data_IF_376603309814
#
_entry.id   IF_376603309814
#
_cell.length_a   1.000
_cell.length_b   1.000
_cell.length_c   1.000
_cell.angle_alpha   90.00
_cell.angle_beta   90.00
_cell.angle_gamma   90.00
#
_symmetry.space_group_name_H-M   'P 1'
#
loop_
_entity.id
_entity.type
_entity.pdbx_description
1 polymer ?
#
# COMPACT_ATOMS: atom_id res chain seq x y z
N UNK A 1 4.24 4.16 -4.90
CA UNK A 1 3.35 3.57 -3.63
C UNK A 1 4.55 1.96 -3.91
N UNK A 2 5.14 1.06 -4.23
CA UNK A 2 5.57 -0.13 -3.91
C UNK A 2 6.83 0.38 -3.21
N UNK A 3 7.51 1.04 -3.05
CA UNK A 3 9.12 1.91 -2.18
C UNK A 3 8.12 1.90 -0.85
N UNK A 4 7.63 2.75 -0.94
CA UNK A 4 6.82 3.02 0.49
C UNK A 4 6.10 1.52 1.36
N UNK A 5 5.81 0.58 0.51
CA UNK A 5 5.13 -0.69 1.11
C UNK A 5 6.03 -1.54 1.68
N UNK A 6 7.09 -1.16 1.30
CA UNK A 6 8.34 -2.23 1.03
C UNK A 6 9.09 -1.89 2.56
N UNK A 7 9.43 -0.26 2.50
CA UNK A 7 9.72 0.35 3.36
C UNK A 7 8.65 -0.13 5.17
N UNK A 8 7.28 -0.36 4.68
CA UNK A 8 6.54 -0.17 5.85
C UNK A 8 6.82 -2.04 6.25
N UNK A 9 6.63 -2.81 5.50
CA UNK A 9 7.55 -4.15 5.57
C UNK A 9 8.26 -4.55 6.26
N UNK A 10 9.25 -3.34 6.07
CA UNK A 10 10.45 -3.46 6.87
C UNK A 10 10.68 -2.91 8.16
N UNK A 11 9.90 -2.10 8.29
CA UNK A 11 9.39 -1.89 10.06
C UNK A 11 8.85 -2.24 10.66
N UNK A 12 7.78 -3.40 9.89
CA UNK A 12 6.76 -4.24 10.74
C UNK A 12 7.72 -5.38 10.94
N UNK A 13 9.15 -5.68 10.88
CA UNK A 13 10.24 -6.73 10.52
C UNK A 13 9.45 -7.79 10.07
N UNK A 14 8.09 -8.00 9.40
CA UNK A 14 7.82 -8.60 8.28
C UNK A 14 8.75 -9.22 6.44
N UNK A 15 9.98 -8.55 6.77
CA UNK A 15 10.48 -8.69 5.57
C UNK A 15 10.94 -10.33 5.41
N UNK A 16 10.44 -10.77 3.87
CA UNK A 16 11.14 -12.20 3.35
C UNK A 16 11.73 -11.23 2.09
N UNK A 17 12.74 -12.59 1.79
CA UNK A 17 13.41 -12.85 0.33
C UNK A 17 12.47 -12.65 -0.30
N UNK A 18 10.93 -13.31 -0.46
CA UNK A 18 10.22 -12.76 -1.87
C UNK A 18 9.77 -11.61 -2.00
N UNK A 19 10.02 -10.80 -1.26
CA UNK A 19 9.72 -9.48 -1.46
C UNK A 19 10.89 -8.21 -1.93
N UNK A 20 12.04 -8.56 -1.86
CA UNK A 20 12.77 -8.52 -2.10
C UNK A 20 12.99 -8.90 -3.92
N UNK A 21 12.75 -10.25 -4.40
CA UNK A 21 12.82 -10.79 -5.05
C UNK A 21 11.43 -9.93 -6.65
N UNK A 22 10.42 -9.85 -5.66
CA UNK A 22 9.12 -9.36 -6.44
C UNK A 22 9.58 -7.58 -6.54
N UNK A 23 10.02 -6.93 -6.06
CA UNK A 23 10.69 -5.45 -5.73
C UNK A 23 11.11 -5.13 -7.04
N UNK A 24 12.68 -6.13 -6.64
CA UNK A 24 13.41 -5.51 -7.88
C UNK A 24 13.10 -6.10 -9.14
N UNK A 25 12.31 -7.50 -9.27
CA UNK A 25 12.07 -7.73 -10.59
C UNK A 25 10.72 -6.89 -11.29
N UNK A 26 10.10 -6.20 -10.38
CA UNK A 26 9.05 -5.27 -10.80
C UNK A 26 9.53 -4.07 -11.22
N UNK A 27 10.23 -3.12 -10.69
CA UNK A 27 11.22 -2.06 -10.72
C UNK A 27 11.97 -1.98 -11.64
N UNK A 28 12.65 -3.61 -11.60
CA UNK A 28 13.99 -3.13 -12.39
C UNK A 28 13.55 -3.47 -13.93
N UNK A 29 12.52 -4.42 -14.40
CA UNK A 29 11.51 -4.99 -15.33
C UNK A 29 10.41 -3.03 -15.95
N UNK A 30 10.28 -2.41 -14.75
CA UNK A 30 9.67 -1.21 -15.23
C UNK A 30 10.59 -0.15 -15.70
N UNK A 31 11.75 0.05 -15.00
CA UNK A 31 12.72 0.96 -15.45
C UNK A 31 13.24 0.64 -17.03
N UNK A 32 13.30 -0.50 -17.21
CA UNK A 32 13.96 -1.62 -18.54
C UNK A 32 12.79 -0.90 -19.55
N UNK A 33 11.29 -0.86 -19.41
CA UNK A 33 10.52 -0.81 -20.58
C UNK A 33 10.13 0.75 -20.35
N UNK A 34 10.49 1.55 -19.43
CA UNK A 34 10.89 2.93 -19.60
C UNK A 34 11.98 3.41 -20.25
N UNK A 35 13.00 2.57 -20.17
CA UNK A 35 14.27 3.25 -21.20
C UNK A 35 14.00 2.88 -22.66
N UNK A 36 12.72 1.91 -23.03
CA UNK A 36 12.70 1.75 -24.04
C UNK A 36 11.81 3.08 -24.83
N UNK A 37 11.18 3.96 -24.09
CA UNK A 37 10.46 4.79 -24.33
C UNK A 37 10.89 6.29 -25.06
N UNK A 38 10.03 7.02 -26.76
CA UNK A 38 10.75 7.66 -26.98
C UNK A 38 11.20 8.98 -26.44
N UNK A 39 10.43 9.56 -25.33
CA UNK A 39 11.28 10.48 -24.74
C UNK A 39 12.20 10.23 -23.33
N UNK A 40 12.98 9.39 -23.50
CA UNK A 40 13.35 8.81 -22.54
C UNK A 40 15.24 9.73 -23.02
N UNK A 41 15.14 10.82 -22.02
CA UNK A 41 16.71 11.60 -21.92
C UNK A 41 17.80 10.63 -20.77
N UNK A 42 18.93 10.31 -21.20
CA UNK A 42 20.01 9.83 -20.40
C UNK A 42 20.09 10.68 -19.10
N UNK A 43 19.81 12.16 -19.81
CA UNK A 43 20.82 13.12 -18.78
C UNK A 43 19.35 13.37 -17.62
N UNK A 44 18.25 13.00 -18.17
CA UNK A 44 16.86 12.49 -17.17
C UNK A 44 17.00 11.56 -16.17
N UNK A 45 17.64 10.91 -16.06
CA UNK A 45 17.76 9.62 -15.68
C UNK A 45 18.37 9.97 -13.80
N UNK A 46 19.72 10.74 -14.05
CA UNK A 46 20.09 10.99 -13.13
C UNK A 46 19.28 12.03 -12.64
N UNK A 47 19.23 13.08 -13.00
CA UNK A 47 18.28 14.39 -12.77
C UNK A 47 17.00 14.68 -12.01
N UNK A 48 16.29 13.46 -12.39
CA UNK A 48 14.91 13.66 -12.08
C UNK A 48 15.12 12.41 -10.87
N UNK A 49 14.61 13.16 -9.74
CA UNK A 49 14.06 12.25 -8.37
C UNK A 49 13.89 11.62 -8.83
N UNK A 50 12.78 11.29 -9.08
CA UNK A 50 11.78 10.13 -9.52
C UNK A 50 12.13 8.54 -9.75
N UNK A 51 13.40 8.71 -11.15
CA UNK A 51 13.82 7.74 -11.19
C UNK A 51 15.22 7.66 -10.72
N UNK A 52 15.81 8.28 -10.32
CA UNK A 52 16.83 7.98 -9.26
C UNK A 52 16.30 7.61 -8.11
N UNK A 53 15.30 8.15 -7.45
CA UNK A 53 14.84 7.50 -6.20
C UNK A 53 14.33 6.18 -6.24
N UNK A 54 13.81 5.87 -7.54
CA UNK A 54 13.48 4.35 -7.42
C UNK A 54 14.57 3.30 -7.72
N UNK A 55 16.04 4.51 -8.70
CA UNK A 55 16.90 3.12 -8.66
C UNK A 55 17.48 3.34 -7.47
N UNK A 56 18.19 4.17 -6.60
CA UNK A 56 18.41 4.34 -4.63
C UNK A 56 17.73 3.33 -3.68
N UNK A 57 16.51 3.32 -4.25
CA UNK A 57 15.39 2.25 -3.21
C UNK A 57 15.89 1.06 -3.19
N UNK A 58 16.20 0.24 -4.34
CA UNK A 58 16.79 -0.95 -5.09
C UNK A 58 17.68 -0.77 -4.59
N UNK A 59 19.09 0.04 -4.50
CA UNK A 59 20.35 -0.45 -3.74
C UNK A 59 19.95 -0.39 -2.17
N UNK A 60 19.14 0.31 -1.63
CA UNK A 60 19.13 0.13 -0.28
C UNK A 60 18.46 -0.57 -0.05
N UNK A 61 17.41 -1.72 -0.60
CA UNK A 61 16.69 -2.60 -0.09
C UNK A 61 17.72 -3.78 -1.03
N UNK A 62 18.87 -3.65 -1.44
CA UNK A 62 19.90 -5.17 -1.56
C UNK A 62 20.50 -4.78 -0.61
N UNK A 63 21.07 -3.54 -0.38
CA UNK A 63 21.92 -3.21 1.05
C UNK A 63 21.56 -4.27 2.54
N UNK A 64 20.23 -4.13 2.55
CA UNK A 64 19.11 -4.26 3.61
C UNK A 64 18.98 -6.10 3.45
N UNK A 65 19.03 -6.15 2.45
CA UNK A 65 19.08 -8.48 2.33
C UNK A 65 20.14 -8.68 2.83
N UNK A 66 21.21 -7.68 2.43
CA UNK A 66 22.57 -8.95 2.61
C UNK A 66 22.67 -8.55 4.11
N UNK A 67 22.49 -7.27 4.56
CA UNK A 67 22.31 -7.66 6.37
C UNK A 67 21.12 -8.69 6.74
N UNK A 68 20.22 -8.39 6.02
CA UNK A 68 18.99 -9.45 6.46
C UNK A 68 19.87 -11.59 6.60
N UNK A 69 20.70 -11.43 5.71
CA UNK A 69 21.49 -12.98 5.04
C UNK A 69 22.54 -12.42 6.50
N UNK A 70 23.30 -11.85 6.76
CA UNK A 70 24.15 -12.08 7.59
C UNK A 70 23.32 -12.09 9.23
N UNK A 71 22.20 -12.09 9.38
CA UNK A 71 21.45 -11.47 10.46
C UNK A 71 21.86 -12.89 12.15
N UNK A 72 22.35 -13.85 11.15
CA UNK A 72 22.72 -15.29 11.46
C UNK A 72 24.14 -15.00 12.39
N UNK A 73 24.83 -13.83 11.82
CA UNK A 73 26.33 -14.16 12.41
C UNK A 73 26.35 -12.32 13.42
N UNK A 74 25.29 -11.48 13.09
CA UNK A 74 25.41 -10.29 13.70
C UNK A 74 24.22 -9.98 14.10
N UNK A 75 23.30 -10.80 15.27
CA UNK A 75 22.09 -10.36 15.96
C UNK A 75 21.98 -8.70 16.63
N UNK A 76 22.78 -8.17 16.75
CA UNK A 76 22.96 -7.00 17.47
C UNK A 76 23.74 -5.75 16.59
N UNK A 77 23.26 -6.32 15.47
CA UNK A 77 23.65 -4.65 14.37
C UNK A 77 22.56 -5.18 13.13
N UNK A 78 22.22 -6.05 13.15
CA UNK A 78 20.38 -5.79 12.59
C UNK A 78 19.51 -5.62 13.62
N UNK A 79 19.47 -5.85 14.76
CA UNK A 79 18.30 -5.47 16.05
C UNK A 79 18.41 -3.28 15.77
N UNK A 80 19.95 -3.42 15.70
CA UNK A 80 20.38 -1.32 16.00
C UNK A 80 19.81 -0.80 15.03
N UNK A 81 20.29 -1.79 13.50
CA UNK A 81 19.50 -1.07 11.97
C UNK A 81 18.17 -0.78 12.04
N UNK A 82 17.11 -1.90 12.60
CA UNK A 82 15.97 -1.69 13.11
C UNK A 82 15.48 -0.73 13.70
N UNK A 83 16.14 -0.57 14.73
CA UNK A 83 15.78 0.15 16.12
C UNK A 83 16.26 1.42 15.62
N UNK A 84 17.46 1.92 15.04
CA UNK A 84 18.06 3.38 14.24
C UNK A 84 16.99 3.59 12.88
N UNK A 85 16.38 2.67 12.22
CA UNK A 85 15.29 3.18 11.35
C UNK A 85 14.03 3.41 11.95
N UNK A 86 13.72 2.65 12.56
CA UNK A 86 12.39 3.11 13.50
C UNK A 86 12.23 4.62 14.45
N UNK A 87 13.81 4.37 15.35
CA UNK A 87 13.02 5.40 15.92
C UNK A 87 14.12 6.67 15.12
N UNK A 88 14.62 6.98 13.81
CA UNK A 88 15.25 7.91 12.76
C UNK A 88 13.98 8.24 12.40
N UNK A 89 13.02 7.54 11.61
CA UNK A 89 11.87 8.14 10.70
C UNK A 89 11.05 9.03 11.50
N UNK A 90 11.06 8.74 12.86
CA UNK A 90 9.93 9.69 13.79
C UNK A 90 10.71 11.06 13.95
N UNK A 91 11.49 11.55 13.83
CA UNK A 91 12.80 12.82 13.83
C UNK A 91 12.25 13.15 12.32
N UNK A 92 12.54 12.26 11.43
CA UNK A 92 12.53 12.61 9.82
C UNK A 92 11.17 12.91 9.57
N UNK A 93 10.51 12.14 9.95
CA UNK A 93 8.76 12.59 10.11
C UNK A 93 8.18 14.25 10.69
N UNK A 94 8.91 14.08 11.95
CA UNK A 94 8.23 15.30 12.25
C UNK A 94 9.44 16.73 11.56
N UNK A 95 10.45 16.75 11.59
CA UNK A 95 11.52 17.40 10.93
C UNK A 95 11.04 17.77 9.30
N UNK A 96 10.49 17.33 8.36
CA UNK A 96 9.75 17.16 7.67
C UNK A 96 8.47 17.58 7.25
N UNK A 97 7.81 17.45 8.71
CA UNK A 97 6.31 18.22 8.38
C UNK A 97 6.71 19.32 9.02
N UNK A 98 7.57 19.75 9.88
CA UNK A 98 8.51 21.25 9.94
C UNK A 98 8.65 21.81 8.92
N UNK A 99 9.77 21.58 8.40
CA UNK A 99 10.22 21.71 7.04
C UNK A 99 9.28 22.33 6.06
N UNK A 100 8.28 21.41 5.75
CA UNK A 100 6.93 21.61 4.71
C UNK A 100 6.03 22.87 5.39
N UNK A 101 6.24 23.28 6.67
CA UNK A 101 5.29 24.16 7.47
C UNK A 101 5.99 25.45 7.37
N UNK A 102 7.10 25.29 7.22
CA UNK A 102 7.86 26.57 7.33
C UNK A 102 8.50 27.15 5.72
N UNK A 103 8.62 26.27 5.29
CA UNK A 103 9.39 26.57 3.48
C UNK A 103 8.77 25.77 2.40
N UNK A 104 7.70 25.76 1.96
CA UNK A 104 6.56 24.98 1.17
C UNK A 104 7.59 24.94 -0.41
N UNK A 105 8.13 26.11 -0.24
CA UNK A 105 8.87 26.46 -1.71
C UNK A 105 10.43 25.53 -1.68
N UNK A 106 10.57 25.00 -0.48
CA UNK A 106 12.35 24.47 -0.38
C UNK A 106 12.04 22.98 -1.25
N UNK A 107 11.40 22.21 -1.03
CA UNK A 107 11.17 21.15 -1.51
C UNK A 107 10.92 20.75 -3.21
N UNK A 108 11.12 21.25 -3.85
CA UNK A 108 10.53 20.76 -5.41
C UNK A 108 11.38 19.92 -5.60
N UNK A 109 10.70 18.56 -4.82
CA UNK A 109 10.88 16.77 -4.91
C UNK A 109 10.44 17.21 -6.70
N UNK A 110 11.56 16.93 -7.48
CA UNK A 110 10.99 16.99 -9.06
C UNK A 110 10.15 16.36 -9.81
N UNK A 111 9.32 15.78 -8.78
CA UNK A 111 7.51 15.62 -9.09
C UNK A 111 7.26 16.93 -10.00
N UNK A 112 6.61 16.71 -11.30
CA UNK A 112 6.22 17.92 -12.03
C UNK A 112 5.11 18.77 -11.34
N UNK A 113 5.05 19.71 -11.55
CA UNK A 113 4.04 20.59 -11.04
C UNK A 113 2.37 20.09 -10.39
N UNK A 114 2.17 18.89 -11.38
CA UNK A 114 0.82 18.41 -10.79
C UNK A 114 0.57 17.33 -10.21
N UNK A 115 1.63 16.60 -10.12
CA UNK A 115 2.07 15.27 -8.74
C UNK A 115 2.28 16.03 -7.38
N UNK A 116 2.91 18.12 -7.85
CA UNK A 116 2.98 18.59 -6.38
C UNK A 116 1.80 19.29 -5.77
N UNK A 117 0.53 19.72 -6.78
CA UNK A 117 -0.57 20.33 -6.97
C UNK A 117 -1.84 19.04 -6.34
N UNK A 118 -1.26 17.97 -6.71
CA UNK A 118 -2.10 16.74 -5.70
C UNK A 118 -1.11 16.24 -4.61
N UNK A 119 -0.18 16.79 -3.69
CA UNK A 119 0.29 16.79 -2.59
C UNK A 119 -0.03 17.33 -1.75
N UNK A 120 0.36 18.47 -2.07
CA UNK A 120 -0.04 20.22 -0.88
C UNK A 120 -1.08 21.05 -2.00
N UNK A 121 -2.31 20.89 -1.00
CA UNK A 121 -3.71 21.84 -1.52
C UNK A 121 -2.84 23.64 -1.52
N UNK A 122 -1.98 23.62 -0.60
CA UNK A 122 -1.94 25.15 -0.50
C UNK A 122 -0.54 25.33 -1.75
N UNK A 123 -0.23 24.50 -2.74
CA UNK A 123 0.52 24.92 -4.03
C UNK A 123 -0.45 24.69 -5.18
N UNK A 124 -1.84 24.32 -4.62
CA UNK A 124 -2.67 24.09 -5.22
C UNK A 124 -2.91 26.26 -6.24
N UNK A 125 -3.38 26.86 -4.76
CA UNK A 125 -3.69 27.79 -4.99
C UNK A 125 -3.13 28.67 -5.66
N UNK A 126 -1.77 28.53 -5.26
CA UNK A 126 -0.49 29.47 -6.17
C UNK A 126 -0.91 29.35 -7.64
N UNK A 127 -1.51 28.28 -8.81
CA UNK A 127 -1.57 27.78 -9.23
C UNK A 127 -3.26 27.85 -10.25
N UNK A 128 -3.22 29.03 -10.27
CA UNK A 128 -4.70 29.84 -10.87
C UNK A 128 -5.45 28.76 -12.30
N UNK A 129 -4.41 28.82 -13.26
CA UNK A 129 -4.71 27.67 -14.43
C UNK A 129 -5.32 26.55 -14.02
N UNK A 130 -4.76 25.61 -13.35
CA UNK A 130 -5.00 24.56 -12.71
C UNK A 130 -5.95 24.20 -12.15
N UNK A 131 -6.23 24.99 -11.19
CA UNK A 131 -7.63 24.92 -10.24
C UNK A 131 -9.19 25.63 -10.85
N UNK A 132 -8.48 26.45 -11.83
CA UNK A 132 -10.01 26.31 -12.80
C UNK A 132 -10.91 25.46 -13.70
N UNK A 133 -9.89 23.99 -13.72
CA UNK A 133 -10.80 23.18 -14.19
C UNK A 133 -11.61 22.10 -13.17
N UNK A 134 -12.70 21.89 -13.68
CA UNK A 134 -13.52 21.00 -12.57
C UNK A 134 -12.70 19.56 -11.97
N UNK A 135 -12.26 18.95 -12.71
CA UNK A 135 -11.41 17.81 -12.38
C UNK A 135 -10.29 18.04 -11.39
N UNK A 136 -9.78 19.54 -11.12
CA UNK A 136 -8.91 19.44 -10.25
C UNK A 136 -9.72 19.93 -9.28
N UNK A 137 -10.94 19.84 -8.75
CA UNK A 137 -11.72 20.61 -7.76
C UNK A 137 -11.52 19.46 -6.21
N UNK A 138 -11.46 19.31 -5.22
CA UNK A 138 -11.58 19.07 -3.86
C UNK A 138 -12.61 18.03 -3.94
N UNK A 139 -12.66 16.61 -3.64
CA UNK A 139 -13.51 15.79 -3.39
C UNK A 139 -14.88 16.24 -2.03
N UNK A 140 -15.51 16.58 -1.79
CA UNK A 140 -16.95 16.77 -0.94
C UNK A 140 -17.03 15.33 -0.61
N UNK A 141 -17.74 15.12 0.94
CA UNK A 141 -17.72 13.26 1.00
C UNK A 141 -19.22 13.05 0.19
N UNK A 142 -19.81 13.95 -0.06
CA UNK A 142 -21.41 13.32 -0.89
C UNK A 142 -20.49 12.37 -1.92
N UNK A 143 -19.68 13.33 -2.90
CA UNK A 143 -18.48 13.18 -4.24
C UNK A 143 -18.42 11.46 -3.53
N UNK A 144 -17.59 11.33 -2.49
CA UNK A 144 -17.49 9.82 -2.21
C UNK A 144 -18.50 8.80 -1.66
N UNK A 145 -19.53 9.08 -1.02
CA UNK A 145 -20.87 8.18 -1.00
C UNK A 145 -21.09 8.08 -2.52
N UNK A 146 -21.55 9.48 -3.33
CA UNK A 146 -22.13 8.71 -4.50
C UNK A 146 -21.49 7.87 -5.40
N UNK A 147 -20.04 7.81 -5.44
CA UNK A 147 -19.32 7.28 -6.41
C UNK A 147 -19.37 5.55 -5.63
N UNK A 148 -18.53 5.57 -4.20
CA UNK A 148 -18.59 4.10 -4.05
C UNK A 148 -19.83 3.86 -3.00
N UNK A 149 -21.28 4.22 -2.51
CA UNK A 149 -22.27 3.64 -2.30
C UNK A 149 -21.72 3.00 -0.62
N UNK A 150 -21.93 1.35 -0.95
CA UNK A 150 -22.20 0.49 0.52
C UNK A 150 -20.44 -0.24 0.53
N UNK A 151 -19.37 -0.43 -0.05
CA UNK A 151 -18.52 -0.41 -0.24
C UNK A 151 -17.62 0.69 0.91
N UNK A 152 -17.99 1.76 0.76
CA UNK A 152 -17.35 3.04 1.57
C UNK A 152 -17.87 3.08 3.26
N UNK A 153 -19.42 2.24 3.42
CA UNK A 153 -19.50 1.88 4.97
C UNK A 153 -18.89 1.04 5.36
N UNK A 154 -18.42 -0.41 4.50
CA UNK A 154 -17.43 -1.16 5.17
C UNK A 154 -16.00 -1.30 5.23
N UNK A 155 -15.39 -0.52 4.79
CA UNK A 155 -14.03 -0.22 4.36
C UNK A 155 -13.61 0.27 5.89
N UNK A 156 -14.04 0.70 6.72
CA UNK A 156 -13.79 0.37 8.34
C UNK A 156 -13.55 -1.02 8.77
N UNK A 157 -14.80 -2.14 8.59
CA UNK A 157 -14.32 -2.95 8.88
C UNK A 157 -13.97 -4.07 8.08
N UNK A 158 -13.61 -4.10 6.55
CA UNK A 158 -12.78 -4.29 6.22
C UNK A 158 -10.78 -4.55 6.10
N UNK A 159 -11.14 -3.04 6.58
CA UNK A 159 -9.32 -2.48 7.06
C UNK A 159 -9.11 -3.54 8.87
N UNK A 160 -10.24 -3.60 9.29
CA UNK A 160 -10.28 -4.05 10.47
C UNK A 160 -9.76 -5.96 10.46
N UNK A 161 -10.16 -6.36 9.49
CA UNK A 161 -10.07 -7.63 8.91
C UNK A 161 -8.95 -7.98 8.77
N UNK A 162 -8.06 -6.60 7.75
CA UNK A 162 -6.74 -7.01 7.04
C UNK A 162 -5.88 -6.81 8.07
N UNK A 163 -6.06 -6.00 8.88
CA UNK A 163 -4.80 -5.65 9.90
C UNK A 163 -5.00 -7.10 11.03
N UNK A 164 -6.02 -7.78 11.28
CA UNK A 164 -5.84 -9.10 12.25
C UNK A 164 -5.30 -10.11 11.67
N UNK A 165 -5.36 -10.10 10.01
CA UNK A 165 -4.75 -10.99 8.90
C UNK A 165 -3.18 -10.83 9.20
N UNK A 166 -2.90 -9.31 8.77
CA UNK A 166 -1.49 -9.21 8.97
C UNK A 166 -0.37 -10.05 8.01
N UNK A 167 -1.15 -10.54 7.12
CA UNK A 167 0.24 -10.50 5.83
C UNK A 167 0.54 -9.66 4.81
N UNK A 168 1.78 -10.07 4.48
CA UNK A 168 2.75 -9.04 3.55
C UNK A 168 1.66 -8.05 2.58
N UNK A 169 0.73 -9.20 2.21
CA UNK A 169 -0.37 -8.66 0.78
C UNK A 169 -1.37 -7.38 1.90
N UNK A 170 -1.55 -7.76 2.84
CA UNK A 170 -2.66 -6.50 3.73
C UNK A 170 -1.87 -5.73 3.74
N UNK A 171 -0.75 -5.62 3.99
CA UNK A 171 -0.27 -4.24 4.07
C UNK A 171 -0.11 -3.69 3.00
N UNK A 172 0.48 -4.00 1.89
CA UNK A 172 0.32 -3.75 0.20
C UNK A 172 -0.82 -2.65 0.55
N UNK A 173 -2.05 -3.47 0.39
CA UNK A 173 -3.67 -3.02 0.37
C UNK A 173 -3.97 -1.76 1.04
N UNK A 174 -3.78 -1.87 2.42
CA UNK A 174 -4.18 -1.13 3.21
C UNK A 174 -3.36 0.25 3.45
N UNK A 175 -1.96 0.07 2.71
CA UNK A 175 -1.40 1.25 2.05
C UNK A 175 -1.89 1.62 1.06
N UNK A 176 -1.94 1.18 -0.25
CA UNK A 176 -2.84 1.61 -1.24
C UNK A 176 -3.67 2.43 -0.94
N UNK A 177 -4.59 1.94 0.03
CA UNK A 177 -6.04 2.22 0.20
C UNK A 177 -5.94 4.01 0.78
N UNK A 178 -5.18 3.86 1.95
CA UNK A 178 -4.49 4.86 2.80
C UNK A 178 -4.67 6.12 1.87
N UNK A 179 -3.57 5.71 0.49
CA UNK A 179 -2.74 6.69 -0.10
C UNK A 179 -3.67 7.30 -1.11
N UNK A 180 -4.33 6.53 -1.77
CA UNK A 180 -5.78 7.00 -2.81
C UNK A 180 -6.61 7.70 -2.39
N UNK A 181 -6.51 7.18 -0.57
CA UNK A 181 -8.10 8.11 -0.57
C UNK A 181 -7.60 9.50 0.13
N UNK A 182 -6.70 9.41 0.07
CA UNK A 182 -5.59 11.38 0.77
C UNK A 182 -5.83 11.93 -0.69
N UNK A 183 -5.21 10.96 -1.60
CA UNK A 183 -5.16 11.55 -3.10
C UNK A 183 -6.58 11.91 -3.92
N UNK A 184 -7.82 11.37 -3.10
CA UNK A 184 -8.87 11.40 -3.42
C UNK A 184 -9.47 12.32 -2.90
N UNK A 185 -8.84 12.87 -1.74
CA UNK A 185 -9.73 14.00 -1.13
C UNK A 185 -9.16 15.41 -1.58
N UNK A 186 -7.92 15.01 -2.18
CA UNK A 186 -7.50 16.58 -3.08
C UNK A 186 -8.15 16.33 -4.07
N UNK A 187 -8.26 15.49 -4.99
CA UNK A 187 -8.69 15.56 -6.70
C UNK A 187 -9.74 14.74 -6.60
N UNK A 188 -10.86 15.58 -7.61
CA UNK A 188 -11.66 14.61 -7.49
C UNK A 188 -11.53 13.15 -8.53
N UNK A 189 -10.84 13.28 -9.81
CA UNK A 189 -10.78 12.57 -10.85
C UNK A 189 -9.93 11.11 -10.34
N UNK A 190 -9.41 11.72 -9.18
CA UNK A 190 -8.46 10.16 -8.58
C UNK A 190 -9.50 8.87 -8.01
N UNK A 191 -10.62 9.29 -7.72
CA UNK A 191 -11.63 8.50 -7.71
C UNK A 191 -12.31 7.49 -8.30
N UNK A 192 -11.27 7.06 -9.67
CA UNK A 192 -11.55 6.04 -10.45
C UNK A 192 -10.69 5.26 -9.89
N UNK A 193 -9.58 5.69 -9.19
CA UNK A 193 -8.54 4.47 -8.48
C UNK A 193 -8.73 4.06 -7.44
N UNK A 194 -9.41 4.82 -6.70
CA UNK A 194 -10.11 4.67 -5.36
C UNK A 194 -11.64 3.43 -5.09
N UNK A 195 -12.30 3.55 -7.01
CA UNK A 195 -13.58 3.00 -6.52
C UNK A 195 -12.73 1.03 -6.58
N UNK A 196 -11.76 0.66 -7.14
CA UNK A 196 -11.55 -0.47 -7.42
C UNK A 196 -11.06 -0.96 -6.00
N UNK A 197 -10.08 -0.28 -5.50
CA UNK A 197 -9.71 -0.39 -3.97
C UNK A 197 -10.84 -0.20 -3.17
N UNK A 198 -11.60 0.09 -2.94
CA UNK A 198 -12.45 0.42 -2.18
C UNK A 198 -13.65 -0.46 -1.99
N UNK A 199 -13.60 -1.34 -3.60
CA UNK A 199 -14.58 -2.50 -3.60
C UNK A 199 -13.97 -3.73 -3.36
N UNK A 200 -12.53 -4.05 -3.22
CA UNK A 200 -12.00 -4.82 -2.81
C UNK A 200 -11.80 -5.01 -1.17
N UNK A 201 -11.54 -3.79 -0.52
CA UNK A 201 -11.36 -3.58 0.31
C UNK A 201 -13.37 -3.62 1.44
N UNK A 202 -14.37 -3.56 0.80
CA UNK A 202 -15.74 -3.62 1.05
C UNK A 202 -15.91 -4.87 0.97
N UNK A 203 -15.81 -5.53 -0.31
CA UNK A 203 -16.03 -7.20 -0.73
C UNK A 203 -15.41 -7.97 1.02
N UNK A 204 -14.17 -7.46 1.10
CA UNK A 204 -13.10 -8.26 1.81
C UNK A 204 -13.89 -7.96 3.62
N UNK A 205 -14.59 -7.14 3.93
CA UNK A 205 -15.20 -7.06 5.44
C UNK A 205 -16.63 -7.54 5.60
N UNK A 206 -16.73 -7.42 3.88
CA UNK A 206 -18.78 -8.20 3.82
C UNK A 206 -18.55 -9.55 3.86
N UNK A 207 -17.49 -10.49 3.21
CA UNK A 207 -17.60 -11.65 3.29
C UNK A 207 -16.85 -12.34 4.92
N UNK A 208 -16.31 -11.39 5.29
CA UNK A 208 -16.21 -11.94 7.15
C UNK A 208 -17.44 -11.71 7.71
N UNK A 209 -17.91 -10.29 7.40
CA UNK A 209 -18.70 -10.27 8.30
C UNK A 209 -20.34 -11.74 7.78
N UNK A 210 -20.17 -12.01 6.86
CA UNK A 210 -21.09 -12.84 6.27
C UNK A 210 -20.57 -14.76 7.04
N UNK A 211 -19.58 -14.80 6.93
CA UNK A 211 -18.63 -15.87 7.80
C UNK A 211 -18.92 -16.28 8.54
N UNK A 212 -19.42 -15.43 9.61
CA UNK A 212 -19.52 -15.41 10.88
C UNK A 212 -20.85 -15.20 11.02
N UNK A 213 -22.09 -14.94 10.69
CA UNK A 213 -23.42 -15.05 10.15
C UNK A 213 -23.88 -16.25 9.77
N UNK A 214 -22.73 -16.90 8.67
CA UNK A 214 -23.16 -18.40 8.41
C UNK A 214 -22.51 -19.27 9.11
N UNK A 215 -22.03 -19.24 10.23
CA UNK A 215 -21.15 -20.08 11.00
C UNK A 215 -22.48 -20.14 11.79
N UNK A 216 -23.46 -18.77 12.36
CA UNK A 216 -24.58 -18.98 13.29
C UNK A 216 -25.63 -20.12 12.71
N UNK A 217 -25.83 -19.26 11.47
CA UNK A 217 -26.83 -20.44 11.05
C UNK A 217 -26.73 -21.84 10.23
N UNK A 218 -25.05 -22.39 10.50
CA UNK A 218 -24.50 -23.45 10.18
C UNK A 218 -24.38 -24.80 11.33
N UNK A 219 -25.52 -24.84 12.24
CA UNK A 219 -25.11 -25.98 13.29
C UNK A 219 -26.38 -26.50 12.69
N UNK A 220 -26.46 -27.54 11.77
CA UNK A 220 -26.99 -28.56 11.38
C UNK A 220 -25.86 -29.66 10.31
N UNK A 221 -24.78 -29.20 10.35
CA UNK A 221 -23.74 -30.37 9.64
C UNK A 221 -24.22 -31.45 10.55
N UNK A 222 -25.10 -32.37 9.96
CA UNK A 222 -25.31 -34.09 9.60
C UNK A 222 -24.20 -34.42 9.69
N UNK A 223 -23.20 -34.35 10.79
CA UNK A 223 -22.31 -35.12 10.77
C UNK A 223 -22.44 -36.42 10.63
N UNK A 224 -22.13 -37.31 9.73
CA UNK A 224 -22.85 -39.10 9.45
C UNK A 224 -21.59 -39.28 10.93
N UNK A 225 -22.36 -39.68 11.67
CA UNK A 225 -21.79 -40.17 13.03
C UNK A 225 -21.20 -41.36 13.16
N UNK A 226 -20.05 -41.42 13.02
CA UNK A 226 -18.82 -41.95 13.12
C UNK A 226 -19.12 -43.26 13.36
N UNK A 227 -20.43 -43.91 13.69
CA UNK A 227 -21.51 -44.89 13.63
C UNK A 227 -21.71 -45.77 12.27
N UNK A 228 -22.48 -44.74 11.96
CA UNK A 228 -22.72 -45.07 10.14
C UNK A 228 -21.79 -45.79 9.57
N UNK A 229 -20.94 -44.22 9.78
CA UNK A 229 -19.54 -45.56 8.68
C UNK A 229 -19.34 -46.78 9.51
N UNK A 230 -18.86 -46.81 10.45
CA UNK A 230 -18.99 -48.31 10.84
C UNK A 230 -19.69 -49.40 10.65
N UNK A 231 -21.01 -48.69 10.31
CA UNK A 231 -22.31 -50.10 10.31
C UNK A 231 -22.01 -50.36 8.06
N UNK A 232 -22.51 -48.86 7.45
CA UNK A 232 -21.52 -49.33 6.16
C UNK A 232 -20.22 -49.90 5.77
N UNK A 233 -19.49 -50.39 6.33
CA UNK A 233 -18.11 -50.98 6.38
C UNK A 233 -18.44 -52.08 6.67
N UNK A 234 -19.46 -52.56 7.78
CA UNK A 234 -19.73 -54.30 7.53
C UNK A 234 -20.78 -54.61 7.18
N UNK A 235 -21.47 -53.55 5.63
CA UNK A 235 -22.26 -54.06 4.67
C UNK A 235 -21.76 -54.15 3.66
N UNK A 236 -20.19 -53.71 3.31
CA UNK A 236 -19.77 -54.14 2.15
C UNK A 236 -18.50 -54.98 2.33
N UNK A 237 -18.82 -56.12 3.53
CA UNK A 237 -18.33 -57.19 3.65
C UNK A 237 -18.53 -58.63 3.71
N UNK A 238 -19.10 -58.84 2.05
CA UNK A 238 -19.00 -60.21 1.46
C UNK A 238 -18.68 -60.15 0.02
#
# INVERSE_FOLDING_TARGET
ILPMVCGILILLKKYDSNVLIAYAGVEGVGLLVFSLSFNFNYTNFFSSLELFGIFLFIILLTIFHLIHIKKSNYPRLYNGLIDVLKWGLIPVVVGGAIIIWMAPDLIPFGFGKRIMSVLSPLVRDSMHLVASVAEHMPSSWSVFYYNTLIPLMLLPLGLFFLFKRGNSADYLLITFLILIFYFTGSMIRIILLFAPAACLVGAYGLVNVLKIFGSFYGEKRIGISRKRKRQVKRMVGK
#
